data_IF_500843348320
#
_entry.id   IF_500843348320
#
_cell.length_a   1.000
_cell.length_b   1.000
_cell.length_c   1.000
_cell.angle_alpha   90.00
_cell.angle_beta   90.00
_cell.angle_gamma   90.00
#
_symmetry.space_group_name_H-M   'P 1'
#
loop_
_entity.id
_entity.type
_entity.pdbx_description
1 polymer ?
#
# COMPACT_ATOMS: atom_id res chain seq x y z
N UNK A 1 1.94 -12.44 -14.15
CA UNK A 1 1.87 -12.20 -12.32
C UNK A 1 2.56 -10.64 -12.61
N UNK A 2 2.11 -9.72 -12.24
CA UNK A 2 2.92 -8.30 -12.20
C UNK A 2 2.36 -8.11 -10.81
N UNK A 3 3.84 -8.15 -10.02
CA UNK A 3 3.99 -7.87 -8.98
C UNK A 3 4.09 -6.26 -8.71
N UNK A 4 3.23 -5.33 -8.38
CA UNK A 4 3.27 -4.11 -7.80
C UNK A 4 4.18 -4.02 -6.53
N UNK A 5 5.07 -3.69 -7.22
CA UNK A 5 5.83 -2.90 -5.67
C UNK A 5 5.91 -1.34 -5.26
N UNK A 6 5.35 -0.43 -4.30
CA UNK A 6 5.24 0.57 -3.44
C UNK A 6 6.59 0.27 -2.64
N UNK A 7 7.40 1.90 -2.97
CA UNK A 7 8.27 2.33 -1.70
C UNK A 7 7.12 3.22 -0.30
N UNK A 8 8.15 2.29 0.75
CA UNK A 8 6.93 3.10 2.11
C UNK A 8 8.08 3.46 2.92
N UNK A 9 7.93 4.36 3.57
CA UNK A 9 9.05 4.75 4.37
C UNK A 9 8.81 4.49 5.96
N UNK A 10 9.80 4.04 6.98
CA UNK A 10 10.14 4.12 8.26
C UNK A 10 10.04 5.43 8.95
N UNK A 11 8.82 5.68 9.92
CA UNK A 11 9.14 7.34 10.30
C UNK A 11 9.85 7.16 11.00
N UNK A 12 10.45 6.11 12.30
CA UNK A 12 11.37 6.21 13.45
C UNK A 12 12.89 5.94 12.50
N UNK A 13 12.76 5.64 11.10
CA UNK A 13 14.14 5.66 10.85
C UNK A 13 14.32 6.67 9.78
N UNK A 14 13.05 7.18 9.27
CA UNK A 14 13.66 7.67 7.65
C UNK A 14 13.89 7.06 7.08
N UNK A 15 14.15 5.66 7.20
CA UNK A 15 14.74 4.61 6.17
C UNK A 15 13.48 4.39 4.64
N UNK A 16 13.24 4.31 3.67
CA UNK A 16 13.11 3.75 2.42
C UNK A 16 13.27 1.97 2.18
N UNK A 17 11.94 1.30 2.15
CA UNK A 17 11.86 0.30 1.51
C UNK A 17 10.67 0.16 0.39
N UNK A 18 11.19 -1.11 -0.22
CA UNK A 18 10.00 -1.45 -1.31
C UNK A 18 9.16 -2.89 -0.74
N UNK A 19 8.09 -2.30 -0.93
CA UNK A 19 7.52 -3.09 -0.43
C UNK A 19 5.54 -4.10 -1.23
N UNK A 20 5.78 -5.19 -1.26
CA UNK A 20 4.93 -5.70 -2.36
C UNK A 20 3.60 -5.25 -2.50
N UNK A 21 2.84 -5.16 -3.52
CA UNK A 21 1.58 -4.67 -3.25
C UNK A 21 0.67 -6.05 -3.12
N UNK A 22 -0.40 -6.30 -2.01
CA UNK A 22 -1.50 -7.43 -2.22
C UNK A 22 -2.82 -7.31 -2.86
N UNK A 23 -3.35 -5.78 -1.87
CA UNK A 23 -4.27 -5.39 -2.11
C UNK A 23 -4.32 -3.55 -2.57
N UNK A 24 -4.97 -3.25 -3.45
CA UNK A 24 -4.70 -1.31 -3.28
C UNK A 24 -6.38 -0.95 -3.19
N UNK A 25 -6.83 -0.31 -2.52
CA UNK A 25 -8.01 0.25 -2.25
C UNK A 25 -7.73 1.81 -1.69
N UNK A 26 -8.75 2.71 -2.46
CA UNK A 26 -8.64 4.25 -1.62
C UNK A 26 -9.05 3.88 -0.28
N UNK A 27 -9.67 2.95 0.40
CA UNK A 27 -9.85 2.51 1.96
C UNK A 27 -8.76 2.63 2.78
N UNK A 28 -7.65 1.63 1.89
CA UNK A 28 -6.82 1.45 2.40
C UNK A 28 -5.53 0.27 1.59
N UNK A 29 -4.47 -0.07 1.60
CA UNK A 29 -3.08 -0.59 0.94
C UNK A 29 -3.22 -2.03 1.45
N UNK A 30 -3.47 -3.39 1.37
CA UNK A 30 -2.62 -4.25 1.99
C UNK A 30 -1.22 -4.73 1.02
N UNK A 31 0.00 -4.50 1.91
CA UNK A 31 1.25 -4.61 1.37
C UNK A 31 1.65 -6.07 2.38
N UNK A 32 2.85 -6.55 1.53
CA UNK A 32 3.65 -7.26 2.19
C UNK A 32 4.76 -7.34 1.86
N UNK A 33 5.70 -7.60 3.45
CA UNK A 33 6.94 -7.03 3.55
C UNK A 33 7.42 -8.67 4.02
N UNK A 34 8.60 -8.78 3.06
CA UNK A 34 9.42 -10.22 3.33
C UNK A 34 8.92 -11.10 1.95
N UNK A 35 10.00 -11.64 2.62
CA UNK A 35 10.59 -13.05 0.84
C UNK A 35 10.33 -14.31 1.39
N UNK A 36 9.85 -15.20 0.91
CA UNK A 36 8.75 -16.62 1.43
C UNK A 36 8.32 -16.88 2.42
N UNK A 37 8.96 -18.02 3.09
CA UNK A 37 8.07 -18.49 4.39
C UNK A 37 7.39 -17.25 5.41
N UNK A 38 8.78 -16.21 5.73
CA UNK A 38 8.39 -15.34 6.71
C UNK A 38 7.34 -13.84 5.97
N UNK A 39 6.87 -14.23 4.88
CA UNK A 39 6.10 -12.85 4.31
C UNK A 39 4.75 -12.62 5.60
N UNK A 40 4.95 -11.39 5.54
CA UNK A 40 3.80 -10.82 6.57
C UNK A 40 2.79 -9.54 6.26
N UNK A 41 1.49 -9.73 5.88
CA UNK A 41 0.68 -8.53 5.08
C UNK A 41 0.56 -7.26 6.39
N UNK A 42 0.51 -6.38 6.04
CA UNK A 42 0.08 -5.40 6.89
C UNK A 42 -0.50 -4.36 5.63
N UNK A 43 -1.69 -3.58 6.78
CA UNK A 43 -2.39 -2.91 6.30
C UNK A 43 -2.17 -1.35 6.56
N UNK A 44 -2.17 -0.84 5.19
CA UNK A 44 -2.00 0.71 5.37
C UNK A 44 -3.14 1.32 5.56
N UNK A 45 -3.21 2.19 6.27
CA UNK A 45 -4.63 2.99 5.89
C UNK A 45 -4.57 4.66 5.62
N UNK A 46 -5.06 5.18 4.90
CA UNK A 46 -5.23 6.84 4.90
C UNK A 46 -5.14 7.60 6.13
N UNK A 47 -4.20 8.35 6.20
CA UNK A 47 -4.14 9.19 7.00
C UNK A 47 -5.39 10.09 7.16
N UNK A 48 -5.80 11.06 8.35
CA UNK A 48 -6.47 11.95 8.73
C UNK A 48 -6.69 13.15 7.43
N UNK A 49 -5.47 13.31 6.90
CA UNK A 49 -5.39 14.30 5.63
C UNK A 49 -5.47 13.34 4.29
N UNK A 50 -5.44 12.28 4.47
CA UNK A 50 -5.93 11.96 2.68
C UNK A 50 -4.73 11.63 2.23
N UNK A 51 -3.37 12.45 2.50
CA UNK A 51 -1.77 12.67 1.85
C UNK A 51 -1.07 11.32 1.93
N UNK A 52 -1.05 10.50 2.66
CA UNK A 52 -0.55 9.48 2.59
C UNK A 52 -1.28 8.47 3.53
N UNK A 53 -0.45 6.94 3.25
CA UNK A 53 -1.35 6.01 3.81
C UNK A 53 -0.60 5.54 5.26
N UNK A 54 -1.09 4.68 6.06
CA UNK A 54 0.03 4.72 7.16
C UNK A 54 -0.30 3.19 7.95
N UNK A 55 0.56 3.01 8.07
CA UNK A 55 0.22 1.42 9.03
C UNK A 55 1.72 0.97 10.03
N UNK A 56 1.45 -0.25 10.83
CA UNK A 56 2.48 -1.24 11.27
C UNK A 56 2.98 -2.19 11.07
N UNK A 57 4.27 -2.11 10.75
CA UNK A 57 4.79 -3.58 10.53
C UNK A 57 5.95 -3.86 11.64
N UNK A 58 5.71 -4.75 12.54
CA UNK A 58 6.89 -4.96 13.12
C UNK A 58 7.18 -4.16 14.41
N UNK A 59 6.31 -3.50 14.83
CA UNK A 59 5.95 -2.31 15.73
C UNK A 59 6.81 -1.44 15.14
N UNK A 60 6.86 -1.12 13.73
CA UNK A 60 7.79 0.18 13.58
C UNK A 60 6.14 0.71 12.75
N UNK A 61 6.52 2.11 12.64
CA UNK A 61 5.00 3.00 11.44
C UNK A 61 5.92 3.47 10.07
N UNK A 62 5.23 2.43 9.50
CA UNK A 62 5.50 2.86 8.04
C UNK A 62 4.29 3.54 7.20
N UNK A 63 4.71 4.63 6.08
CA UNK A 63 4.30 5.50 5.79
C UNK A 63 4.37 5.30 3.84
N UNK A 64 3.96 5.24 3.48
CA UNK A 64 3.28 5.22 1.83
C UNK A 64 3.22 6.92 1.56
N UNK A 65 3.90 7.89 1.29
CA UNK A 65 3.61 9.35 0.77
C UNK A 65 2.67 9.28 -0.64
N UNK A 66 1.94 8.96 -0.51
CA UNK A 66 0.85 9.05 -1.86
C UNK A 66 -0.67 9.34 -0.96
N UNK A 67 -1.21 10.44 -1.71
CA UNK A 67 -2.61 11.13 -1.45
C UNK A 67 -3.30 10.02 -2.42
N UNK A 68 -4.50 9.71 -1.69
CA UNK A 68 -5.81 9.06 -1.39
C UNK A 68 -5.90 9.46 -3.67
N UNK A 69 -5.88 10.59 -3.76
CA UNK A 69 -6.52 10.95 -5.11
C UNK A 69 -5.47 10.32 -6.16
N UNK A 70 -4.17 10.24 -5.71
CA UNK A 70 -3.25 9.67 -6.66
C UNK A 70 -3.45 7.88 -6.91
N UNK A 71 -3.48 7.65 -5.38
CA UNK A 71 -4.16 6.01 -5.32
C UNK A 71 -5.04 5.92 -6.37
N UNK A 72 -5.98 6.14 -6.36
CA UNK A 72 -7.45 6.17 -7.39
C UNK A 72 -7.17 5.92 -8.47
N UNK A 73 -5.93 7.64 -9.03
CA UNK A 73 -5.99 7.37 -10.39
C UNK A 73 -5.61 6.44 -10.75
N UNK A 74 -4.59 5.84 -10.16
CA UNK A 74 -3.44 4.71 -10.46
C UNK A 74 -4.31 3.60 -10.30
N UNK A 75 -5.29 3.36 -9.45
CA UNK A 75 -6.36 1.85 -9.66
C UNK A 75 -7.36 2.03 -10.82
N UNK A 76 -7.38 3.82 -11.43
CA UNK A 76 -8.48 3.19 -12.09
C UNK A 76 -7.66 3.70 -13.15
N UNK A 77 -6.55 3.87 -13.95
CA UNK A 77 -5.24 3.14 -14.78
C UNK A 77 -4.66 2.10 -15.00
N UNK A 78 -4.90 1.26 -13.83
CA UNK A 78 -4.40 0.04 -13.82
C UNK A 78 -5.43 -1.23 -14.05
N UNK A 79 -6.47 -0.12 -13.82
CA UNK A 79 -8.00 -1.45 -13.96
C UNK A 79 -8.70 -0.55 -14.02
N UNK A 80 -9.41 -0.77 -15.65
CA UNK A 80 -10.66 -1.04 -16.37
C UNK A 80 -11.72 -2.16 -16.35
N UNK A 81 -11.17 -2.96 -15.40
CA UNK A 81 -11.94 -4.08 -15.41
C UNK A 81 -12.67 -4.37 -14.06
N UNK A 82 -12.03 -2.86 -13.05
CA UNK A 82 -13.00 -3.02 -11.66
C UNK A 82 -14.55 -2.93 -11.65
N UNK A 83 -15.18 -2.52 -12.73
CA UNK A 83 -16.61 -2.62 -13.41
C UNK A 83 -16.68 -4.46 -13.00
N UNK A 84 -16.53 -5.33 -13.07
CA UNK A 84 -16.92 -6.51 -13.69
C UNK A 84 -16.05 -7.47 -12.55
N UNK A 85 -16.37 -7.47 -11.59
CA UNK A 85 -16.42 -8.25 -9.96
C UNK A 85 -17.47 -7.82 -9.16
N UNK A 86 -18.84 -7.72 -9.72
CA UNK A 86 -20.32 -7.50 -8.67
C UNK A 86 -20.78 -8.65 -9.21
N UNK A 87 -20.20 -9.76 -8.82
CA UNK A 87 -21.23 -11.10 -9.09
C UNK A 87 -22.09 -11.50 -8.13
#
# INVERSE_FOLDING_TARGET
MNTEKIKVRATQSGQTMDVVVFSKRASGITVVIGEGQHSMKCELSPTRNGLAYAGSVMGREIVYERSREQVQADIDRLNPAVREYRR
#
